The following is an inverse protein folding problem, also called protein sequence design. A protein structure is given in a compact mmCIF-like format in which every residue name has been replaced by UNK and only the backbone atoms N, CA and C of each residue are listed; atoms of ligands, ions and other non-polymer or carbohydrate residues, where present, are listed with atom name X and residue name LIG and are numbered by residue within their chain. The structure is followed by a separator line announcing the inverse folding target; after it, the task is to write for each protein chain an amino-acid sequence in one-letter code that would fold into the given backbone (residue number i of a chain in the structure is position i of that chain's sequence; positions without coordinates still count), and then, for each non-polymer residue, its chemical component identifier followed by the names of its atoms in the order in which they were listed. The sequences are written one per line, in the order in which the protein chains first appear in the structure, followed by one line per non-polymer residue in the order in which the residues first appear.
data_IF_470056120198
#
_entry.id   IF_470056120198
#
_cell.length_a   1.000
_cell.length_b   1.000
_cell.length_c   1.000
_cell.angle_alpha   90.00
_cell.angle_beta   90.00
_cell.angle_gamma   90.00
#
_symmetry.space_group_name_H-M   'P 1'
#
loop_
_entity.id
_entity.type
_entity.pdbx_description
1 polymer ?
#
# COMPACT_ATOMS: atom_id res chain seq x y z
N UNK A 1 22.18 28.89 -22.00
CA UNK A 1 21.03 28.17 -22.46
C UNK A 1 21.36 26.99 -21.99
N UNK A 2 21.71 26.22 -20.63
CA UNK A 2 22.25 25.13 -20.38
C UNK A 2 21.02 24.21 -20.57
N UNK A 3 20.78 23.22 -20.96
CA UNK A 3 19.66 22.16 -21.04
C UNK A 3 20.61 21.12 -20.42
N UNK A 4 19.81 21.18 -19.21
CA UNK A 4 20.74 19.80 -17.81
C UNK A 4 19.86 18.60 -18.72
N UNK A 5 20.01 17.33 -19.03
CA UNK A 5 19.37 16.52 -19.32
C UNK A 5 19.80 16.08 -18.27
N UNK A 6 18.61 15.65 -17.31
CA UNK A 6 18.78 14.97 -16.51
C UNK A 6 18.09 13.26 -16.46
N UNK A 7 18.55 12.67 -16.37
CA UNK A 7 18.02 10.91 -16.07
C UNK A 7 16.59 10.68 -15.16
N UNK A 8 15.75 10.20 -15.11
CA UNK A 8 14.62 9.84 -14.20
C UNK A 8 15.32 9.20 -13.12
N UNK A 9 15.91 8.81 -12.16
CA UNK A 9 16.45 8.52 -11.11
C UNK A 9 16.68 9.37 -10.52
N UNK A 10 17.51 10.54 -11.12
CA UNK A 10 17.94 12.16 -10.03
C UNK A 10 17.02 12.99 -9.90
N UNK A 11 15.62 13.19 -10.72
CA UNK A 11 14.78 14.11 -10.27
C UNK A 11 13.60 13.06 -8.54
N UNK A 12 13.59 11.83 -8.31
CA UNK A 12 12.85 11.96 -6.95
C UNK A 12 14.02 11.85 -6.13
N UNK A 13 15.37 11.73 -6.09
CA UNK A 13 16.31 12.25 -5.40
C UNK A 13 16.86 13.81 -4.73
N UNK A 14 16.36 14.37 -6.44
CA UNK A 14 16.43 16.20 -6.57
C UNK A 14 15.41 16.84 -5.20
N UNK A 15 13.87 15.81 -5.63
CA UNK A 15 12.79 16.36 -5.10
C UNK A 15 13.01 15.60 -3.88
N UNK A 16 13.62 14.28 -2.98
CA UNK A 16 13.61 13.79 -1.85
C UNK A 16 15.00 14.71 -0.94
N UNK A 17 15.70 15.45 -1.49
CA UNK A 17 16.80 16.63 -0.99
C UNK A 17 16.57 17.79 -1.54
N UNK A 18 15.52 18.18 -1.91
CA UNK A 18 14.76 19.65 -1.64
C UNK A 18 13.79 19.57 -0.80
N UNK A 19 12.85 18.26 -0.53
CA UNK A 19 11.88 19.03 0.60
C UNK A 19 12.32 18.06 2.10
N UNK A 20 13.50 17.67 2.09
CA UNK A 20 14.19 17.93 3.61
C UNK A 20 14.26 19.42 4.17
N UNK A 21 14.32 20.69 3.24
CA UNK A 21 14.44 21.71 3.87
C UNK A 21 13.17 22.26 4.29
N UNK A 22 13.03 22.38 5.63
CA UNK A 22 12.46 23.21 6.12
C UNK A 22 10.82 23.53 5.71
N UNK A 23 10.32 22.63 4.96
CA UNK A 23 9.28 23.08 4.15
C UNK A 23 7.89 22.87 5.18
N UNK A 24 7.95 22.96 6.44
CA UNK A 24 7.03 22.63 6.91
C UNK A 24 6.58 24.22 7.44
N UNK A 25 7.68 24.97 7.47
CA UNK A 25 8.16 26.88 7.30
C UNK A 25 7.08 27.52 6.65
N UNK A 26 7.72 27.23 5.21
CA UNK A 26 6.69 28.07 4.29
C UNK A 26 5.36 28.10 3.82
N UNK A 27 4.40 29.38 3.76
CA UNK A 27 3.19 29.60 3.12
C UNK A 27 3.30 29.20 1.89
N UNK A 28 4.77 29.63 0.75
CA UNK A 28 4.44 29.64 -0.97
C UNK A 28 4.39 28.14 -1.01
N UNK A 29 5.15 27.18 -0.32
CA UNK A 29 5.45 25.91 -0.40
C UNK A 29 4.39 24.91 -0.16
N UNK A 30 2.95 25.98 1.03
CA UNK A 30 1.61 25.33 1.26
C UNK A 30 0.73 25.29 -0.30
N UNK A 31 1.33 26.95 -0.69
CA UNK A 31 0.26 27.03 -2.02
C UNK A 31 0.86 25.92 -2.81
N UNK A 32 2.01 25.98 -3.15
CA UNK A 32 2.46 24.46 -4.07
C UNK A 32 2.15 23.24 -4.01
N UNK A 33 2.11 22.82 -2.59
CA UNK A 33 1.16 21.69 -2.36
C UNK A 33 0.00 21.36 -2.36
N UNK A 34 -0.77 22.62 -2.05
CA UNK A 34 -2.48 22.21 -2.33
C UNK A 34 -2.51 22.16 -4.32
N UNK A 35 -1.63 22.76 -5.21
CA UNK A 35 -1.48 23.03 -5.89
C UNK A 35 -0.70 21.69 -7.12
N UNK A 36 0.02 21.13 -6.12
CA UNK A 36 0.53 19.77 -6.44
C UNK A 36 -0.46 18.86 -6.07
N UNK A 37 -0.91 18.56 -4.98
CA UNK A 37 -1.56 17.59 -4.37
C UNK A 37 -3.17 17.54 -5.54
N UNK A 38 -3.63 18.63 -5.94
CA UNK A 38 -4.79 18.67 -6.87
C UNK A 38 -4.49 18.48 -8.15
N UNK A 39 -3.47 18.63 -8.38
CA UNK A 39 -2.85 18.65 -9.58
C UNK A 39 -2.07 16.81 -9.47
N UNK A 40 -1.67 16.56 -8.99
CA UNK A 40 -1.71 15.18 -8.59
C UNK A 40 -2.79 13.83 -8.24
N UNK A 41 -3.64 14.84 -7.51
CA UNK A 41 -5.40 14.52 -7.51
C UNK A 41 -6.03 14.26 -9.15
N UNK A 42 -5.36 15.21 -10.11
CA UNK A 42 -5.89 15.51 -11.51
C UNK A 42 -5.26 14.03 -12.07
N UNK A 43 -3.96 13.89 -12.37
CA UNK A 43 -3.04 13.70 -12.74
C UNK A 43 -3.02 11.91 -12.01
N UNK A 44 -3.44 11.88 -10.70
CA UNK A 44 -3.86 10.26 -10.66
C UNK A 44 -5.30 9.53 -11.15
N UNK A 45 -6.08 10.75 -11.30
CA UNK A 45 -7.31 10.57 -12.33
C UNK A 45 -7.10 10.53 -13.47
N UNK A 46 -5.95 10.74 -14.47
CA UNK A 46 -5.58 10.55 -16.07
C UNK A 46 -4.53 9.73 -16.63
N UNK A 47 -3.75 9.99 -15.53
CA UNK A 47 -2.28 9.09 -15.72
C UNK A 47 -1.57 7.76 -14.70
N UNK A 48 -1.80 7.90 -13.87
CA UNK A 48 -1.88 6.51 -13.42
C UNK A 48 -0.49 6.98 -12.04
N UNK A 49 0.44 7.89 -11.97
CA UNK A 49 1.13 8.08 -11.64
C UNK A 49 1.46 7.88 -9.86
N UNK A 50 2.16 6.95 -9.02
CA UNK A 50 2.42 7.28 -7.77
C UNK A 50 3.91 6.66 -7.70
N UNK A 51 4.80 7.97 -7.50
CA UNK A 51 5.91 7.72 -6.54
C UNK A 51 6.17 8.91 -5.60
N UNK A 52 6.40 8.35 -4.11
CA UNK A 52 7.16 9.37 -3.05
C UNK A 52 5.51 9.81 -2.65
N UNK A 53 4.81 9.59 -1.44
CA UNK A 53 4.23 10.11 -0.01
C UNK A 53 5.25 11.09 0.20
N UNK A 54 5.57 12.26 -0.47
CA UNK A 54 6.36 13.68 0.48
C UNK A 54 5.24 14.30 0.73
N UNK A 55 4.61 13.87 1.82
CA UNK A 55 3.34 15.04 2.82
C UNK A 55 4.19 15.52 3.54
N UNK A 56 3.57 17.22 3.75
CA UNK A 56 4.19 18.00 4.79
C UNK A 56 3.49 17.26 5.67
N UNK A 57 2.81 16.49 6.34
CA UNK A 57 3.20 15.79 7.67
C UNK A 57 4.11 15.04 7.85
N UNK A 58 4.97 14.40 6.76
CA UNK A 58 6.21 13.71 7.07
C UNK A 58 7.21 14.60 7.31
N UNK A 59 6.77 15.75 6.66
CA UNK A 59 8.80 16.80 6.61
C UNK A 59 9.22 17.01 7.99
N UNK A 60 8.41 17.17 9.00
CA UNK A 60 8.97 17.41 10.25
C UNK A 60 9.70 16.03 11.16
N UNK A 61 9.02 14.85 10.97
CA UNK A 61 9.58 13.34 11.28
C UNK A 61 10.99 13.39 10.06
N UNK A 62 11.06 13.93 9.12
CA UNK A 62 12.21 13.62 7.78
C UNK A 62 13.46 14.88 9.04
N UNK A 63 12.67 15.99 8.74
CA UNK A 63 13.77 17.20 9.45
C UNK A 63 14.81 16.43 10.63
N UNK A 64 13.47 15.99 12.14
CA UNK A 64 14.20 16.04 13.00
C UNK A 64 15.02 14.35 12.72
N UNK A 65 14.55 13.06 12.32
CA UNK A 65 15.12 12.21 11.73
C UNK A 65 17.09 12.63 11.00
N UNK A 66 16.69 13.23 10.13
CA UNK A 66 18.09 14.11 9.55
C UNK A 66 18.78 14.42 10.48
N UNK A 67 18.33 15.38 11.41
CA UNK A 67 18.83 16.25 11.94
C UNK A 67 19.33 15.85 12.97
N UNK A 68 19.37 14.75 13.84
CA UNK A 68 19.65 13.47 14.77
C UNK A 68 20.48 12.80 14.37
N UNK A 69 20.55 12.39 12.86
CA UNK A 69 21.65 11.24 12.20
C UNK A 69 22.63 12.33 12.01
N UNK A 70 22.52 13.78 11.69
CA UNK A 70 23.72 14.63 11.26
C UNK A 70 24.21 15.30 12.55
N UNK A 71 23.55 15.38 13.34
CA UNK A 71 24.43 15.71 14.81
C UNK A 71 25.87 15.64 15.16
N UNK A 72 26.17 14.32 15.43
CA UNK A 72 27.35 13.85 15.80
C UNK A 72 28.58 14.40 14.86
N UNK A 73 28.19 14.49 13.23
CA UNK A 73 29.08 14.60 12.00
C UNK A 73 28.94 16.30 12.38
N UNK A 74 28.28 16.70 12.55
CA UNK A 74 28.32 18.55 12.67
C UNK A 74 28.85 18.78 13.51
N UNK A 75 28.66 18.30 15.23
CA UNK A 75 29.08 18.92 16.19
C UNK A 75 30.84 18.33 16.10
N UNK A 76 31.45 17.33 15.22
CA UNK A 76 32.99 17.24 15.35
C UNK A 76 33.26 18.13 14.19
N UNK A 77 32.31 18.65 12.97
CA UNK A 77 33.12 19.60 12.08
C UNK A 77 33.55 20.96 13.11
N UNK A 78 32.24 21.41 13.58
CA UNK A 78 31.91 22.61 14.45
C UNK A 78 32.54 22.67 15.59
N UNK A 79 33.42 21.88 16.22
CA UNK A 79 33.85 21.53 17.64
C UNK A 79 35.25 22.84 17.39
N UNK A 80 35.22 23.70 16.69
CA UNK A 80 36.58 24.73 16.58
C UNK A 80 35.65 26.04 16.27
N UNK A 81 34.54 26.10 15.99
CA UNK A 81 33.55 27.56 15.89
C UNK A 81 33.01 27.65 17.22
N UNK A 82 32.71 29.01 17.49
CA UNK A 82 31.83 29.70 18.86
C UNK A 82 30.05 29.11 18.02
N UNK A 83 29.84 28.61 17.35
CA UNK A 83 28.63 28.57 16.42
C UNK A 83 27.97 27.28 17.62
N UNK A 84 26.61 27.61 18.20
CA UNK A 84 25.66 26.95 18.93
C UNK A 84 25.05 25.47 18.66
N UNK A 85 25.92 24.44 19.40
CA UNK A 85 25.85 22.93 19.14
C UNK A 85 24.32 22.72 18.50
N UNK A 86 23.09 23.78 18.40
CA UNK A 86 21.63 23.41 18.26
C UNK A 86 21.56 23.41 16.81
N UNK A 87 20.73 22.25 16.52
CA UNK A 87 20.81 22.35 15.39
C UNK A 87 19.28 23.51 14.61
N UNK A 88 19.38 24.48 13.85
CA UNK A 88 18.07 25.15 13.75
C UNK A 88 17.53 24.45 13.41
N UNK A 89 15.70 25.21 13.98
CA UNK A 89 14.53 25.08 14.07
C UNK A 89 14.29 23.72 14.51
N UNK A 90 15.15 22.92 15.19
CA UNK A 90 14.68 21.72 15.66
C UNK A 90 13.46 21.64 16.82
N UNK A 91 13.13 23.11 17.25
CA UNK A 91 12.31 23.07 18.40
C UNK A 91 10.65 23.14 17.71
N UNK A 92 10.77 24.44 16.45
CA UNK A 92 10.08 24.54 15.49
C UNK A 92 9.16 23.18 14.96
N UNK A 93 10.50 22.61 14.87
CA UNK A 93 9.58 21.04 13.96
C UNK A 93 9.35 20.50 14.57
N UNK A 94 9.94 19.75 15.87
CA UNK A 94 9.07 19.38 17.24
C UNK A 94 7.61 19.91 17.16
N UNK A 95 7.57 21.29 17.74
CA UNK A 95 6.32 21.71 17.52
C UNK A 95 5.24 21.22 16.58
N UNK A 96 5.67 21.51 15.40
CA UNK A 96 5.07 21.26 14.17
C UNK A 96 4.37 19.52 14.15
N UNK A 97 5.53 18.66 14.77
CA UNK A 97 5.42 17.34 14.45
C UNK A 97 4.17 16.82 15.87
N UNK A 98 4.10 18.05 17.31
CA UNK A 98 3.23 17.31 17.80
C UNK A 98 1.88 18.11 17.65
N UNK A 99 2.04 19.05 16.92
CA UNK A 99 0.75 19.16 16.53
C UNK A 99 -0.66 19.43 16.25
N UNK A 100 -0.54 17.85 15.23
CA UNK A 100 -1.76 16.88 14.97
C UNK A 100 -2.39 16.28 15.97
N UNK A 101 -1.38 15.77 16.99
CA UNK A 101 -1.68 14.78 17.98
C UNK A 101 -1.02 15.23 19.78
N UNK A 102 -1.34 15.85 20.03
CA UNK A 102 -0.66 16.44 21.22
C UNK A 102 0.22 15.24 22.40
N UNK A 103 -0.59 14.81 22.14
CA UNK A 103 -0.27 13.47 23.82
C UNK A 103 0.81 12.33 22.98
N UNK A 104 1.30 12.67 21.67
CA UNK A 104 2.55 11.78 21.12
C UNK A 104 4.38 12.09 21.75
N UNK A 105 5.03 11.30 22.65
CA UNK A 105 6.00 11.27 22.60
C UNK A 105 7.34 11.33 21.40
N UNK A 106 8.28 11.36 21.91
CA UNK A 106 8.94 11.34 20.81
C UNK A 106 9.73 10.46 21.04
N UNK A 107 10.45 9.71 20.04
CA UNK A 107 11.08 8.83 19.89
C UNK A 107 12.10 8.47 21.17
N UNK A 108 12.76 7.39 21.16
CA UNK A 108 13.84 6.96 22.78
C UNK A 108 15.09 7.81 21.56
N UNK A 109 16.02 8.71 22.18
CA UNK A 109 17.42 8.66 22.15
C UNK A 109 17.98 7.88 20.69
N UNK A 110 18.03 6.38 21.31
CA UNK A 110 18.72 5.51 20.15
C UNK A 110 17.74 5.51 18.81
N UNK A 111 16.75 5.79 18.45
CA UNK A 111 15.95 5.66 17.83
C UNK A 111 15.47 6.98 17.17
N UNK A 112 16.31 7.97 17.25
CA UNK A 112 16.02 9.93 16.72
C UNK A 112 16.52 9.65 15.70
N UNK A 113 17.34 8.73 15.44
CA UNK A 113 17.54 8.84 13.49
C UNK A 113 16.83 8.33 12.58
N UNK A 114 16.16 7.45 13.51
CA UNK A 114 14.89 6.67 12.19
C UNK A 114 13.62 7.66 11.99
N UNK A 115 13.46 8.12 10.54
CA UNK A 115 12.27 8.72 10.16
C UNK A 115 10.92 7.56 10.22
N UNK A 116 11.34 6.50 10.75
CA UNK A 116 9.97 5.51 10.85
C UNK A 116 9.42 5.88 12.34
N UNK A 117 10.05 5.97 13.10
CA UNK A 117 10.43 5.87 14.36
C UNK A 117 8.98 7.23 15.24
N UNK A 118 9.39 8.07 14.07
CA UNK A 118 9.22 9.54 13.96
C UNK A 118 7.44 9.65 13.33
N UNK A 119 7.31 8.35 12.68
CA UNK A 119 6.60 8.86 12.01
C UNK A 119 5.61 7.69 12.13
N UNK A 120 5.72 6.36 12.57
CA UNK A 120 4.83 5.18 12.86
C UNK A 120 4.06 5.54 14.10
N UNK A 121 4.42 6.27 15.06
CA UNK A 121 2.94 7.08 16.31
C UNK A 121 1.98 7.99 15.45
N UNK A 122 2.49 9.26 14.60
CA UNK A 122 1.33 9.57 14.25
C UNK A 122 0.47 9.33 13.15
N UNK A 123 0.98 7.82 12.55
CA UNK A 123 0.46 6.87 11.67
C UNK A 123 -0.91 6.21 11.74
N UNK A 124 -0.36 5.94 13.41
CA UNK A 124 -1.16 4.69 14.52
C UNK A 124 -2.27 5.24 14.79
N UNK A 125 -1.76 6.85 15.04
CA UNK A 125 -2.62 7.77 16.35
C UNK A 125 -3.59 8.30 15.27
N UNK A 126 -3.10 8.45 13.89
CA UNK A 126 -4.39 9.23 12.95
C UNK A 126 -5.61 7.95 12.18
N UNK A 127 -4.65 7.17 12.29
CA UNK A 127 -5.72 5.37 11.78
C UNK A 127 -6.52 5.28 12.38
N UNK A 128 -6.34 5.05 14.44
CA UNK A 128 -7.15 5.01 15.52
C UNK A 128 -8.69 6.10 15.45
N UNK A 129 -8.10 7.12 15.12
CA UNK A 129 -9.17 8.56 14.96
C UNK A 129 -10.05 8.65 13.63
N UNK A 130 -9.46 7.95 12.48
CA UNK A 130 -10.25 7.72 11.75
C UNK A 130 -10.98 6.28 11.53
N UNK A 131 -10.72 5.16 12.54
CA UNK A 131 -11.44 4.18 12.75
C UNK A 131 -12.46 4.77 13.58
N UNK A 132 -12.17 5.30 14.64
CA UNK A 132 -13.12 5.94 15.51
C UNK A 132 -14.29 6.95 14.70
N UNK A 133 -13.89 7.47 13.87
CA UNK A 133 -14.64 8.57 13.46
C UNK A 133 -15.75 7.78 12.08
N UNK A 134 -15.72 6.83 12.00
CA UNK A 134 -16.05 5.75 10.88
C UNK A 134 -17.45 5.51 11.30
N UNK A 135 -18.80 5.89 10.96
CA UNK A 135 -19.92 5.05 11.48
C UNK A 135 -20.63 4.29 10.27
N UNK A 136 -19.91 4.18 8.60
CA UNK A 136 -19.97 4.12 7.84
C UNK A 136 -20.05 2.04 7.68
N UNK A 137 -20.77 1.27 7.49
CA UNK A 137 -20.75 0.07 7.26
C UNK A 137 -19.52 -0.56 5.98
N UNK A 138 -19.40 0.61 5.27
CA UNK A 138 -18.37 0.13 4.51
C UNK A 138 -17.22 0.59 4.44
N UNK A 139 -16.75 1.85 5.22
CA UNK A 139 -15.49 2.40 5.43
C UNK A 139 -14.80 1.61 6.59
N UNK A 140 -15.22 1.16 7.49
CA UNK A 140 -14.78 0.35 8.43
C UNK A 140 -14.20 -0.81 8.09
N UNK A 141 -14.84 -1.37 7.63
CA UNK A 141 -13.99 -2.88 6.24
C UNK A 141 -13.13 -2.53 5.92
N UNK A 142 -13.46 -1.62 4.81
CA UNK A 142 -12.00 -1.02 3.86
C UNK A 142 -11.03 -0.48 4.95
N UNK A 143 -11.15 0.33 5.89
CA UNK A 143 -10.25 1.06 6.82
C UNK A 143 -9.66 -0.27 7.23
N UNK A 144 -10.18 -1.44 7.95
CA UNK A 144 -9.77 -2.26 8.07
C UNK A 144 -8.71 -3.33 7.38
N UNK A 145 -9.33 -3.24 6.02
CA UNK A 145 -8.61 -3.95 4.88
C UNK A 145 -7.26 -3.75 4.57
N UNK A 146 -7.05 -2.02 4.69
CA UNK A 146 -6.25 -1.28 4.37
C UNK A 146 -5.01 -1.35 5.42
N UNK A 147 -5.61 -1.49 6.93
CA UNK A 147 -4.43 -2.40 7.84
C UNK A 147 -3.81 -3.48 7.72
N UNK A 148 -4.38 -4.29 7.13
CA UNK A 148 -3.38 -5.74 7.29
C UNK A 148 -2.49 -5.78 6.73
N UNK A 149 -1.68 -6.80 7.10
CA UNK A 149 -0.47 -6.90 6.53
C UNK A 149 -0.14 -7.23 5.19
N UNK A 150 0.67 -6.81 4.36
CA UNK A 150 1.09 -6.87 2.82
C UNK A 150 0.10 -6.15 2.03
N UNK A 151 -1.22 -5.46 2.73
CA UNK A 151 -2.04 -5.14 1.90
C UNK A 151 -1.32 -3.70 0.93
N UNK A 152 -0.71 -2.93 0.77
CA UNK A 152 0.21 -2.13 0.83
C UNK A 152 1.60 -2.58 -0.27
N UNK A 153 2.30 -4.36 0.25
CA UNK A 153 2.93 -4.45 -0.75
C UNK A 153 3.08 -4.37 -2.38
N UNK A 154 2.01 -4.46 -2.84
CA UNK A 154 1.62 -3.79 -4.70
C UNK A 154 2.22 -2.66 -4.58
N UNK A 155 2.83 -1.59 -3.86
CA UNK A 155 3.09 -0.46 -3.93
C UNK A 155 4.74 -0.10 -3.81
N UNK A 156 5.62 -1.33 -3.15
CA UNK A 156 6.72 -1.36 -3.29
C UNK A 156 7.33 -2.70 -4.23
N UNK A 157 6.50 -3.41 -4.83
CA UNK A 157 7.09 -4.19 -5.79
C UNK A 157 7.59 -3.35 -7.06
N UNK A 158 8.85 -3.83 -7.34
CA UNK A 158 9.17 -3.64 -8.78
C UNK A 158 8.49 -3.70 -9.95
N UNK A 159 7.72 -2.91 -10.75
CA UNK A 159 7.12 -3.93 -11.85
C UNK A 159 8.06 -4.62 -13.03
N UNK A 160 7.63 -5.66 -12.97
CA UNK A 160 8.40 -6.42 -14.03
C UNK A 160 7.20 -7.25 -15.04
N UNK A 161 7.33 -6.00 -16.18
CA UNK A 161 6.64 -6.84 -17.10
C UNK A 161 6.94 -7.73 -18.05
N UNK A 162 8.28 -8.35 -17.95
CA UNK A 162 8.77 -9.82 -18.49
C UNK A 162 8.11 -10.93 -17.87
N UNK A 163 7.34 -11.15 -16.93
CA UNK A 163 6.50 -11.94 -16.02
C UNK A 163 5.24 -11.85 -15.86
N UNK A 164 4.35 -10.60 -16.31
CA UNK A 164 3.35 -10.16 -16.63
C UNK A 164 2.67 -9.40 -15.44
N UNK A 165 3.95 -9.15 -14.06
CA UNK A 165 4.01 -8.63 -12.97
C UNK A 165 3.50 -7.68 -12.96
N UNK A 166 3.87 -6.79 -14.10
CA UNK A 166 3.36 -5.38 -14.05
C UNK A 166 1.70 -4.74 -14.04
N UNK A 167 1.02 -4.29 -13.13
CA UNK A 167 -0.05 -3.64 -12.94
C UNK A 167 -0.03 -2.66 -14.22
N UNK A 168 -1.18 -2.64 -14.74
CA UNK A 168 -1.71 -1.56 -16.17
C UNK A 168 -2.16 0.03 -15.15
N UNK A 169 -1.64 1.15 -16.01
CA UNK A 169 -2.28 2.29 -15.06
C UNK A 169 -3.62 2.01 -14.65
N UNK A 170 -4.55 1.45 -15.19
CA UNK A 170 -5.86 1.39 -14.95
C UNK A 170 -6.41 0.73 -13.55
N UNK A 171 -5.48 -0.69 -13.53
CA UNK A 171 -5.76 -1.39 -12.56
C UNK A 171 -4.88 -1.02 -11.35
N UNK A 172 -3.57 0.37 -11.60
CA UNK A 172 -3.55 0.42 -10.33
C UNK A 172 -4.72 1.77 -10.13
N UNK A 173 -5.25 2.71 -10.75
CA UNK A 173 -6.02 3.55 -10.46
C UNK A 173 -6.82 2.97 -9.82
N UNK A 174 -7.89 1.55 -10.02
CA UNK A 174 -8.90 1.13 -9.82
C UNK A 174 -8.46 0.59 -7.78
N UNK A 175 -7.17 -0.58 -8.12
CA UNK A 175 -6.39 -0.51 -6.47
C UNK A 175 -6.14 0.56 -5.60
N UNK A 176 -6.00 2.02 -6.19
CA UNK A 176 -5.82 3.06 -5.28
C UNK A 176 -7.37 3.65 -4.74
N UNK A 177 -7.83 3.71 -5.82
CA UNK A 177 -9.19 4.18 -5.90
C UNK A 177 -10.49 3.47 -4.57
N UNK A 178 -10.51 2.13 -4.88
CA UNK A 178 -10.61 0.69 -3.68
C UNK A 178 -10.01 0.94 -2.69
N UNK A 179 -9.17 1.05 -2.03
CA UNK A 179 -8.55 1.59 -1.10
C UNK A 179 -8.89 2.89 0.30
N UNK A 180 -8.75 4.00 -0.99
CA UNK A 180 -9.18 5.13 -0.65
C UNK A 180 -10.77 5.64 -0.63
N UNK A 181 -11.38 4.40 -1.06
CA UNK A 181 -13.35 5.02 -0.82
C UNK A 181 -13.43 5.61 -1.97
N UNK A 182 -12.61 5.85 -2.86
CA UNK A 182 -12.95 6.79 -4.24
C UNK A 182 -13.89 6.48 -5.27
N UNK A 183 -15.02 6.98 -5.69
CA UNK A 183 -15.79 6.49 -7.02
C UNK A 183 -14.51 6.40 -8.00
N UNK A 184 -14.99 4.99 -8.63
CA UNK A 184 -14.69 4.22 -9.52
C UNK A 184 -15.21 4.35 -10.70
N UNK A 185 -17.24 4.48 -11.02
CA UNK A 185 -17.61 4.85 -11.98
C UNK A 185 -18.65 5.60 -11.52
N UNK A 186 -19.26 6.02 -12.45
CA UNK A 186 -21.15 7.07 -12.50
C UNK A 186 -21.67 5.52 -12.47
N UNK A 187 -22.72 5.78 -11.10
CA UNK A 187 -23.80 4.67 -11.18
C UNK A 187 -24.74 4.11 -12.44
N UNK A 188 -24.95 2.81 -12.34
CA UNK A 188 -25.36 2.48 -13.62
C UNK A 188 -25.63 0.70 -13.12
N UNK A 189 -26.59 0.33 -14.02
CA UNK A 189 -27.17 -1.40 -14.26
C UNK A 189 -26.10 -2.24 -14.19
N UNK A 190 -26.32 -3.08 -13.41
CA UNK A 190 -24.86 -4.38 -14.05
C UNK A 190 -25.59 -5.03 -14.81
N UNK A 191 -24.52 -5.18 -16.07
CA UNK A 191 -25.20 -5.50 -17.31
C UNK A 191 -25.46 -7.45 -17.21
N UNK A 192 -25.14 -7.92 -16.09
CA UNK A 192 -24.89 -8.99 -15.96
C UNK A 192 -25.56 -9.98 -14.74
N UNK A 193 -26.62 -9.01 -13.87
CA UNK A 193 -27.38 -9.19 -13.21
C UNK A 193 -28.60 -8.14 -12.77
N UNK A 194 -28.51 -7.23 -13.51
CA UNK A 194 -29.43 -5.90 -13.02
C UNK A 194 -29.34 -5.30 -12.00
N UNK A 195 -28.51 -5.51 -11.32
CA UNK A 195 -28.42 -4.62 -10.02
C UNK A 195 -27.99 -3.12 -10.22
N UNK A 196 -28.74 -2.50 -9.45
CA UNK A 196 -27.86 -1.16 -9.07
C UNK A 196 -26.83 -0.70 -8.51
N UNK A 197 -25.90 0.21 -9.37
CA UNK A 197 -24.23 0.02 -8.81
C UNK A 197 -24.36 1.07 -8.74
N UNK A 198 -23.69 1.75 -7.33
CA UNK A 198 -23.31 2.95 -6.99
C UNK A 198 -21.61 3.17 -7.56
N UNK A 199 -21.26 4.87 -7.12
CA UNK A 199 -19.93 5.48 -7.70
C UNK A 199 -18.88 4.60 -7.19
N UNK A 200 -19.12 4.28 -6.24
CA UNK A 200 -17.54 2.92 -5.57
C UNK A 200 -17.49 1.88 -6.05
N UNK A 201 -18.36 1.59 -7.41
CA UNK A 201 -18.47 0.37 -7.93
C UNK A 201 -18.81 -0.95 -7.35
N UNK A 202 -18.23 -1.32 -5.76
CA UNK A 202 -18.47 -2.50 -5.10
C UNK A 202 -18.99 -3.51 -5.53
N UNK A 203 -19.86 -3.76 -6.18
CA UNK A 203 -20.72 -4.56 -6.71
C UNK A 203 -19.91 -5.39 -7.68
N UNK A 204 -19.25 -5.12 -8.57
CA UNK A 204 -18.48 -5.46 -9.44
C UNK A 204 -17.32 -6.90 -8.92
N UNK A 205 -16.46 -6.48 -7.58
CA UNK A 205 -16.35 -7.63 -7.07
C UNK A 205 -16.59 -8.98 -6.23
N UNK A 206 -18.25 -8.66 -6.08
CA UNK A 206 -18.91 -9.73 -5.36
C UNK A 206 -20.31 -9.79 -6.23
N UNK A 207 -20.31 -9.86 -8.14
CA UNK A 207 -21.12 -10.07 -8.69
C UNK A 207 -21.77 -11.63 -8.82
N UNK A 208 -22.54 -12.08 -8.56
CA UNK A 208 -22.32 -13.26 -8.54
C UNK A 208 -22.88 -14.16 -9.76
N UNK A 209 -23.65 -13.01 -11.05
CA UNK A 209 -23.55 -13.62 -12.23
C UNK A 209 -22.09 -12.56 -13.15
N UNK A 210 -21.61 -12.30 -12.69
CA UNK A 210 -20.24 -11.46 -13.01
C UNK A 210 -18.75 -12.88 -12.73
N UNK A 211 -18.14 -12.86 -13.74
CA UNK A 211 -16.98 -13.74 -14.25
C UNK A 211 -15.68 -13.06 -13.07
N UNK A 212 -15.63 -11.86 -12.47
CA UNK A 212 -14.87 -11.30 -12.03
C UNK A 212 -14.10 -12.41 -10.71
N UNK A 213 -15.02 -12.37 -9.96
CA UNK A 213 -14.70 -13.78 -8.63
C UNK A 213 -13.39 -14.57 -9.27
N UNK A 214 -14.13 -15.44 -10.44
CA UNK A 214 -13.04 -16.49 -10.83
C UNK A 214 -11.93 -15.80 -11.72
N UNK A 215 -11.84 -14.87 -11.93
CA UNK A 215 -10.45 -14.11 -12.30
C UNK A 215 -9.58 -14.17 -11.48
N UNK A 216 -9.75 -13.50 -10.21
CA UNK A 216 -9.36 -12.99 -9.01
C UNK A 216 -8.73 -14.50 -8.38
N UNK A 217 -9.50 -15.38 -8.36
CA UNK A 217 -9.17 -16.80 -8.16
C UNK A 217 -8.32 -17.33 -9.14
N UNK A 218 -8.42 -17.64 -10.03
CA UNK A 218 -7.58 -17.92 -11.07
C UNK A 218 -6.11 -17.41 -10.97
N UNK A 219 -5.94 -15.95 -11.15
CA UNK A 219 -5.07 -15.42 -10.73
C UNK A 219 -4.08 -15.73 -9.25
N UNK A 220 -4.37 -16.07 -8.48
CA UNK A 220 -3.90 -16.66 -7.38
C UNK A 220 -3.38 -17.82 -7.52
N UNK A 221 -4.24 -18.93 -8.06
CA UNK A 221 -4.29 -20.17 -8.28
C UNK A 221 -2.84 -20.48 -9.43
N UNK A 222 -2.82 -19.43 -10.18
CA UNK A 222 -2.20 -19.37 -11.21
C UNK A 222 -0.65 -18.99 -10.58
N UNK A 223 -0.39 -17.80 -9.50
CA UNK A 223 1.14 -17.54 -8.71
C UNK A 223 1.59 -18.72 -8.37
N UNK A 224 0.56 -19.22 -7.46
CA UNK A 224 0.96 -20.57 -6.52
C UNK A 224 1.82 -21.97 -7.51
N UNK A 225 0.57 -22.27 -8.47
CA UNK A 225 1.39 -22.67 -9.21
C UNK A 225 2.52 -22.42 -10.08
N UNK A 226 3.02 -21.55 -10.31
CA UNK A 226 4.32 -21.05 -10.97
C UNK A 226 5.27 -21.06 -9.96
N UNK A 227 5.17 -20.59 -8.49
CA UNK A 227 6.09 -20.27 -7.23
C UNK A 227 6.48 -22.36 -7.11
N UNK A 228 5.36 -23.10 -7.03
CA UNK A 228 5.73 -24.87 -6.96
C UNK A 228 6.66 -24.84 -7.96
N UNK A 229 6.35 -24.78 -9.73
CA UNK A 229 6.81 -24.71 -10.93
C UNK A 229 8.32 -24.31 -10.24
N UNK A 230 8.37 -23.22 -10.04
CA UNK A 230 10.16 -22.43 -10.05
C UNK A 230 11.19 -22.84 -9.01
N UNK A 231 10.31 -23.99 -7.83
CA UNK A 231 10.78 -25.00 -6.93
C UNK A 231 10.88 -26.07 -7.38
N UNK A 232 10.81 -26.30 -9.10
CA UNK A 232 10.74 -28.03 -9.39
C UNK A 232 9.79 -28.29 -8.79
N UNK A 233 8.58 -28.33 -8.08
CA UNK A 233 8.05 -28.97 -8.01
C UNK A 233 6.46 -29.32 -8.83
N UNK A 234 6.44 -30.47 -9.32
CA UNK A 234 5.52 -30.45 -10.44
C UNK A 234 4.01 -30.31 -10.18
N UNK A 235 3.07 -29.91 -10.64
CA UNK A 235 2.06 -29.73 -10.02
C UNK A 235 0.41 -29.21 -11.01
N UNK A 236 -0.55 -29.80 -11.26
CA UNK A 236 -1.66 -29.75 -12.47
C UNK A 236 -3.00 -29.19 -11.73
N UNK A 237 -3.44 -29.33 -12.55
CA UNK A 237 -5.11 -29.20 -12.17
C UNK A 237 -5.49 -30.79 -11.96
N UNK A 238 -6.20 -30.48 -10.65
CA UNK A 238 -7.27 -32.09 -10.52
C UNK A 238 -7.21 -32.84 -11.58
N UNK A 239 -6.73 -34.16 -11.34
CA UNK A 239 -6.88 -35.03 -13.06
C UNK A 239 -8.77 -35.82 -12.66
N UNK A 240 -9.30 -35.61 -13.75
CA UNK A 240 -10.94 -36.34 -13.69
C UNK A 240 -10.94 -37.49 -13.01
N UNK A 241 -11.33 -37.72 -12.11
CA UNK A 241 -12.01 -39.48 -11.34
C UNK A 241 -11.13 -39.61 -10.32
N UNK A 242 -10.47 -38.29 -9.78
CA UNK A 242 -9.61 -38.57 -8.50
C UNK A 242 -11.16 -38.75 -7.13
N UNK A 243 -12.26 -38.56 -7.61
CA UNK A 243 -13.18 -38.68 -6.29
C UNK A 243 -13.93 -39.59 -6.15
N UNK A 244 -14.18 -39.69 -4.77
CA UNK A 244 -14.89 -40.31 -4.17
C UNK A 244 -15.81 -40.00 -2.59
N UNK A 245 -16.94 -39.92 -2.82
CA UNK A 245 -18.02 -39.94 -2.06
C UNK A 245 -18.28 -38.24 -1.56
N UNK A 246 -17.38 -36.97 -1.08
CA UNK A 246 -17.74 -35.87 -0.72
C UNK A 246 -18.57 -34.48 -1.48
N UNK A 247 -18.74 -34.30 -2.68
CA UNK A 247 -18.76 -33.35 -3.56
C UNK A 247 -18.02 -32.18 -3.73
N UNK A 248 -16.90 -32.46 -3.07
CA UNK A 248 -15.64 -31.00 -2.88
C UNK A 248 -14.88 -31.35 -3.65
N UNK A 249 -14.21 -30.86 -4.57
CA UNK A 249 -12.87 -30.77 -5.66
C UNK A 249 -12.14 -29.30 -4.86
N UNK A 250 -10.88 -29.87 -5.21
CA UNK A 250 -9.87 -28.96 -5.41
C UNK A 250 -9.01 -28.37 -6.75
N UNK A 251 -8.76 -27.69 -6.71
CA UNK A 251 -8.52 -27.25 -7.87
C UNK A 251 -7.30 -27.59 -8.05
N UNK A 252 -6.24 -28.13 -7.54
CA UNK A 252 -4.93 -28.59 -7.72
C UNK A 252 -4.28 -28.90 -6.67
N UNK A 253 -3.24 -30.05 -7.06
CA UNK A 253 -2.47 -31.07 -6.26
C UNK A 253 -1.34 -31.02 -7.04
N UNK A 254 0.08 -31.23 -6.07
CA UNK A 254 1.26 -31.49 -6.32
C UNK A 254 1.19 -33.07 -6.99
N UNK A 255 2.13 -33.63 -8.02
CA UNK A 255 2.27 -34.62 -8.36
C UNK A 255 3.57 -35.59 -8.17
N UNK A 256 4.63 -34.46 -7.24
CA UNK A 256 4.90 -34.98 -6.00
C UNK A 256 4.80 -35.40 -4.48
N UNK A 257 5.03 -36.34 -3.68
CA UNK A 257 4.99 -36.04 -2.39
C UNK A 257 5.23 -34.72 -1.76
N UNK A 258 4.81 -33.97 -0.66
CA UNK A 258 4.78 -33.10 -0.29
C UNK A 258 5.78 -33.01 1.37
N UNK A 259 4.31 -33.84 2.27
CA UNK A 259 4.50 -34.32 3.51
C UNK A 259 3.89 -35.79 3.74
N UNK A 260 4.08 -36.55 4.79
CA UNK A 260 4.51 -37.74 4.48
C UNK A 260 4.54 -38.68 3.72
N UNK A 261 4.81 -38.23 2.43
CA UNK A 261 4.51 -39.62 0.75
C UNK A 261 3.20 -38.91 0.51
N UNK A 262 2.39 -38.17 0.58
CA UNK A 262 0.89 -37.66 0.08
C UNK A 262 0.84 -35.99 -0.88
N UNK A 263 0.61 -36.07 -1.65
CA UNK A 263 0.47 -34.76 -2.30
C UNK A 263 -0.19 -33.63 -1.68
N UNK A 264 0.17 -32.83 -1.82
CA UNK A 264 -0.14 -31.35 -1.52
C UNK A 264 -1.54 -30.78 -2.40
N UNK A 265 -2.55 -30.64 -1.79
CA UNK A 265 -3.91 -30.27 -2.32
C UNK A 265 -3.86 -28.85 -1.95
N UNK A 266 -4.30 -28.17 -2.69
CA UNK A 266 -5.20 -26.24 -2.38
C UNK A 266 -6.20 -25.99 -3.19
N UNK A 267 -6.80 -25.00 -2.94
CA UNK A 267 -7.72 -24.31 -3.26
C UNK A 267 -7.48 -22.90 -2.62
N UNK A 268 -7.94 -21.73 -3.55
CA UNK A 268 -7.47 -20.36 -3.21
C UNK A 268 -8.93 -19.77 -2.91
N UNK A 269 -9.32 -19.12 -1.74
CA UNK A 269 -10.16 -18.39 -1.51
C UNK A 269 -10.14 -16.83 -1.50
N UNK A 270 -11.08 -16.00 -2.57
CA UNK A 270 -10.18 -14.37 -2.06
C UNK A 270 -11.62 -13.84 -1.60
N UNK A 271 -11.57 -13.79 -0.29
CA UNK A 271 -13.22 -12.87 0.45
C UNK A 271 -13.10 -11.91 0.06
N UNK A 272 -14.23 -11.23 0.11
CA UNK A 272 -13.94 -9.51 -0.05
C UNK A 272 -14.48 -9.30 1.17
N UNK A 273 -13.93 -8.64 1.48
CA UNK A 273 -14.61 -8.01 2.66
C UNK A 273 -15.52 -6.94 3.11
N UNK A 274 -15.77 -6.33 1.75
CA UNK A 274 -17.13 -5.60 1.40
C UNK A 274 -18.23 -6.17 0.72
N UNK A 275 -18.41 -7.46 0.79
CA UNK A 275 -19.19 -8.00 0.14
C UNK A 275 -20.10 -8.78 1.16
N UNK A 276 -21.44 -8.30 1.10
CA UNK A 276 -22.32 -8.33 2.31
C UNK A 276 -22.77 -10.23 2.54
N UNK A 277 -21.76 -11.08 2.17
CA UNK A 277 -21.90 -11.86 2.19
C UNK A 277 -20.67 -13.26 1.44
N UNK A 278 -19.93 -13.71 2.16
CA UNK A 278 -19.09 -15.34 1.46
C UNK A 278 -18.30 -15.51 2.66
N UNK A 279 -18.82 -16.57 3.43
CA UNK A 279 -18.68 -17.46 4.74
C UNK A 279 -16.99 -17.65 3.84
N UNK A 280 -16.32 -17.35 5.23
CA UNK A 280 -14.67 -17.81 5.00
C UNK A 280 -14.32 -19.15 5.02
N UNK A 281 -13.18 -19.95 3.97
CA UNK A 281 -12.49 -21.08 4.82
C UNK A 281 -11.38 -21.48 3.40
N UNK A 282 -10.26 -20.64 3.89
CA UNK A 282 -9.33 -21.53 3.03
C UNK A 282 -9.12 -23.08 4.28
N UNK A 283 -9.34 -23.66 3.49
CA UNK A 283 -7.75 -25.50 3.69
C UNK A 283 -6.66 -25.78 3.37
N UNK A 284 -6.12 -25.89 3.86
CA UNK A 284 -4.59 -26.41 3.54
C UNK A 284 -5.34 -28.01 3.78
N UNK A 285 -5.61 -29.07 2.79
CA UNK A 285 -5.49 -30.05 3.69
C UNK A 285 -4.29 -30.71 2.88
N UNK A 286 -3.50 -31.32 3.97
CA UNK A 286 -2.55 -32.49 3.75
C UNK A 286 -3.35 -33.84 4.41
N UNK A 287 -4.45 -34.41 3.43
CA UNK A 287 -5.03 -35.73 3.54
C UNK A 287 -3.86 -36.84 3.87
#
# INVERSE_FOLDING_TARGET
MTLLFLRYSSILRLISLLHSYLTFLSASLKTYDNVLCSLLSLIANQAGWFGGTVSRAAAPSCYLSSAAASAPHVHLILSSTDIPPSLPYRAEALVCWSKPIPFLTSPADDKECSQYAWDRPQVDATFDNLLESVSNDVDSPRLITVLADESGAWRQCVPISSLGLCLDDMSVRICVALRLGLPLCAAHTCRHCGATIDSLGLHWLSCKKGRMRFHRHAAINDVLHRALSSTGIPSCLERSGLFRSHGKRPDRLTLVPWEPGKPLFWDATVPDTLAYKLQSKVWLLTL
#
